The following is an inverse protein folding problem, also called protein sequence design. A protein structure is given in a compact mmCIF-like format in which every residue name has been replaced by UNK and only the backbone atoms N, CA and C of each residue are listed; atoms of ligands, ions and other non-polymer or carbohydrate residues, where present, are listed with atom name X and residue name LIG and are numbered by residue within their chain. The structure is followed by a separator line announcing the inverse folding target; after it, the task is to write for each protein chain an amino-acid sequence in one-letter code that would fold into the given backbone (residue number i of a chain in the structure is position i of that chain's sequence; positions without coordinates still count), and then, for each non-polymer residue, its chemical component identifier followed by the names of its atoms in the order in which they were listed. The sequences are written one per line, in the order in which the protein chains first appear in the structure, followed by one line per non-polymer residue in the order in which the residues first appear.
data_IF_028082300042
#
_entry.id   IF_028082300042
#
_cell.length_a   1.000
_cell.length_b   1.000
_cell.length_c   1.000
_cell.angle_alpha   90.00
_cell.angle_beta   90.00
_cell.angle_gamma   90.00
#
_symmetry.space_group_name_H-M   'P 1'
#
loop_
_entity.id
_entity.type
_entity.pdbx_description
1 polymer ?
#
# COMPACT_ATOMS: atom_id res chain seq x y z
N UNK A 1 -38.91 3.17 3.52
CA UNK A 1 -37.38 2.70 4.73
C UNK A 1 -36.62 1.85 3.96
N UNK A 2 -37.64 0.68 2.86
CA UNK A 2 -37.21 -0.40 2.11
C UNK A 2 -36.53 0.22 1.29
N UNK A 3 -36.41 1.27 0.34
CA UNK A 3 -35.64 1.75 -0.67
C UNK A 3 -34.44 1.87 -0.28
N UNK A 4 -34.22 3.00 1.01
CA UNK A 4 -32.89 3.18 1.57
C UNK A 4 -32.12 1.53 1.94
N UNK A 5 -32.79 0.44 2.29
CA UNK A 5 -32.21 -0.69 2.85
C UNK A 5 -31.73 -1.09 1.49
N UNK A 6 -31.95 -1.28 0.61
CA UNK A 6 -32.00 -1.71 -0.69
C UNK A 6 -30.68 -0.51 -1.23
N UNK A 7 -30.13 0.31 -1.14
CA UNK A 7 -29.46 1.24 -1.51
C UNK A 7 -28.64 0.48 -0.81
N UNK A 8 -28.27 0.47 0.41
CA UNK A 8 -27.31 0.01 1.43
C UNK A 8 -26.79 -1.17 0.81
N UNK A 9 -28.02 -2.13 1.04
CA UNK A 9 -27.34 -3.41 0.48
C UNK A 9 -26.60 -4.02 -0.82
N UNK A 10 -27.10 -2.71 -1.83
CA UNK A 10 -26.35 -2.96 -3.17
C UNK A 10 -25.30 -2.64 -3.13
N UNK A 11 -25.09 -0.83 -2.55
CA UNK A 11 -23.78 -0.30 -2.22
C UNK A 11 -22.64 -1.10 -1.33
N UNK A 12 -23.00 -1.79 -0.35
CA UNK A 12 -22.02 -2.52 0.48
C UNK A 12 -21.76 -3.77 -0.84
N UNK A 13 -22.79 -4.84 -1.52
CA UNK A 13 -22.19 -5.64 -2.88
C UNK A 13 -21.03 -5.26 -3.39
N UNK A 14 -21.45 -3.83 -4.02
CA UNK A 14 -20.70 -3.28 -4.80
C UNK A 14 -19.20 -2.74 -4.38
N UNK A 15 -19.31 -2.51 -3.29
CA UNK A 15 -18.03 -2.10 -2.22
C UNK A 15 -17.24 -3.00 -2.24
N UNK A 16 -17.71 -4.18 -1.33
CA UNK A 16 -16.88 -5.47 -1.15
C UNK A 16 -16.74 -6.20 -2.54
N UNK A 17 -16.70 -5.98 -3.66
CA UNK A 17 -17.01 -6.33 -4.93
C UNK A 17 -15.13 -5.57 -5.24
N UNK A 18 -15.73 -4.12 -5.43
CA UNK A 18 -14.47 -3.77 -5.37
C UNK A 18 -13.14 -3.69 -4.62
N UNK A 19 -13.26 -4.29 -3.45
CA UNK A 19 -12.31 -4.15 -2.44
C UNK A 19 -11.72 -5.22 -2.20
N UNK A 20 -12.62 -6.20 -2.60
CA UNK A 20 -11.93 -7.93 -2.74
C UNK A 20 -11.85 -7.95 -4.00
N UNK A 21 -12.07 -7.67 -5.57
CA UNK A 21 -12.47 -8.28 -6.52
C UNK A 21 -11.67 -8.21 -7.58
N UNK A 22 -11.42 -6.86 -7.79
CA UNK A 22 -10.42 -6.94 -8.96
C UNK A 22 -8.90 -6.61 -8.59
N UNK A 23 -8.03 -7.68 -9.21
CA UNK A 23 -6.66 -7.20 -8.93
C UNK A 23 -5.98 -5.83 -9.97
N UNK A 24 -5.07 -5.75 -9.68
CA UNK A 24 -4.77 -4.31 -10.24
C UNK A 24 -4.72 -4.31 -12.07
N UNK A 25 -4.85 -3.61 -12.98
CA UNK A 25 -4.62 -3.38 -14.25
C UNK A 25 -3.00 -4.29 -14.50
N UNK A 26 -2.25 -4.41 -15.47
CA UNK A 26 -1.09 -4.48 -15.74
C UNK A 26 -0.19 -5.72 -14.78
N UNK A 27 -0.86 -6.71 -14.43
CA UNK A 27 -0.26 -7.03 -13.48
C UNK A 27 0.99 -8.17 -14.54
N UNK A 28 1.82 -8.80 -13.25
CA UNK A 28 2.83 -9.38 -14.04
C UNK A 28 2.04 -10.72 -15.10
N UNK A 29 0.77 -11.42 -15.38
CA UNK A 29 0.37 -12.64 -14.96
C UNK A 29 -0.22 -12.18 -16.78
N UNK A 30 -0.83 -10.45 -16.65
CA UNK A 30 -1.12 -10.03 -17.80
C UNK A 30 0.03 -9.80 -18.86
N UNK A 31 1.01 -9.26 -18.17
CA UNK A 31 1.95 -8.69 -19.28
C UNK A 31 2.63 -10.14 -19.57
N UNK A 32 2.73 -10.85 -18.93
CA UNK A 32 3.22 -12.31 -19.51
C UNK A 32 2.24 -13.46 -20.48
N UNK A 33 0.79 -13.36 -20.09
CA UNK A 33 -0.39 -13.25 -21.17
C UNK A 33 -0.49 -12.88 -22.27
N UNK A 34 -0.09 -11.44 -22.39
CA UNK A 34 0.36 -10.73 -23.53
C UNK A 34 0.84 -11.03 -24.68
N UNK A 35 2.08 -11.17 -24.19
CA UNK A 35 2.78 -11.45 -25.29
C UNK A 35 4.07 -10.16 -25.27
N UNK A 36 3.56 -8.98 -24.78
CA UNK A 36 4.08 -7.64 -24.90
C UNK A 36 5.23 -7.70 -24.78
N UNK A 37 6.20 -7.04 -25.46
CA UNK A 37 7.53 -6.94 -25.51
C UNK A 37 7.82 -5.15 -25.48
N UNK A 38 8.16 -5.17 -24.27
CA UNK A 38 8.30 -3.67 -23.85
C UNK A 38 9.04 -2.79 -24.66
N UNK A 39 8.87 -1.73 -24.73
CA UNK A 39 10.37 -0.85 -25.78
C UNK A 39 10.80 -0.09 -24.63
N UNK A 40 10.26 -0.11 -23.34
CA UNK A 40 11.16 0.75 -22.50
C UNK A 40 11.67 -0.53 -21.42
N UNK A 41 11.92 0.00 -19.99
CA UNK A 41 11.82 -0.43 -19.15
C UNK A 41 11.01 -1.34 -18.49
N UNK A 42 10.67 -2.80 -18.00
CA UNK A 42 9.84 -3.06 -17.13
C UNK A 42 9.68 -3.17 -15.60
N UNK A 43 8.78 -2.14 -14.65
CA UNK A 43 8.98 -1.74 -13.46
C UNK A 43 8.04 -2.60 -12.64
N UNK A 44 8.50 -3.19 -11.98
CA UNK A 44 7.90 -3.51 -10.62
C UNK A 44 7.23 -3.35 -9.48
N UNK A 45 6.41 -2.44 -9.21
CA UNK A 45 5.59 -1.79 -8.35
C UNK A 45 4.86 -3.10 -7.30
N UNK A 46 5.57 -3.56 -5.77
CA UNK A 46 5.26 -4.63 -5.36
C UNK A 46 4.80 -3.83 -4.03
N UNK A 47 3.83 -4.99 -3.66
CA UNK A 47 3.00 -4.52 -2.50
C UNK A 47 1.57 -4.54 -1.99
N UNK A 48 1.21 -4.02 -1.52
CA UNK A 48 -0.45 -3.88 -0.34
C UNK A 48 -1.12 -3.30 -1.14
N UNK A 49 -2.38 -2.73 -0.54
CA UNK A 49 -2.96 -2.17 -1.27
C UNK A 49 -2.74 -0.29 -1.74
N UNK A 50 -1.97 -0.19 -0.87
CA UNK A 50 -1.37 0.76 -1.23
C UNK A 50 -0.45 1.24 -2.40
N UNK A 51 -0.14 0.02 -2.25
CA UNK A 51 0.42 -0.28 -4.24
C UNK A 51 -0.75 -0.59 -5.38
N UNK A 52 -1.80 -0.93 -5.09
CA UNK A 52 -2.92 -1.31 -5.59
C UNK A 52 -3.52 -0.24 -5.99
N UNK A 53 -3.98 1.05 -5.05
CA UNK A 53 -4.43 2.16 -5.72
C UNK A 53 -6.11 1.96 -5.90
N UNK A 54 -6.98 0.67 -5.62
CA UNK A 54 -8.36 1.05 -6.02
C UNK A 54 -9.13 1.26 -4.44
N UNK A 55 -8.27 1.18 -3.68
CA UNK A 55 -8.93 2.09 -2.45
C UNK A 55 -8.17 3.18 -2.31
N UNK A 56 -8.23 4.18 -2.77
CA UNK A 56 -7.61 5.64 -3.00
C UNK A 56 -6.63 5.95 -4.11
N UNK A 57 -5.74 6.71 -3.94
CA UNK A 57 -5.08 7.99 -5.53
C UNK A 57 -3.97 6.19 -5.84
N UNK A 58 -4.10 5.81 -7.06
CA UNK A 58 -3.14 5.04 -7.33
C UNK A 58 -1.53 6.01 -7.75
N UNK A 59 -0.92 5.68 -6.97
CA UNK A 59 0.42 6.26 -7.00
C UNK A 59 1.30 5.26 -8.63
N UNK A 60 1.02 4.14 -8.96
CA UNK A 60 1.76 3.41 -10.18
C UNK A 60 1.01 4.08 -11.45
N UNK A 61 -0.51 4.09 -11.56
CA UNK A 61 -1.07 4.73 -12.57
C UNK A 61 -0.63 6.00 -13.35
N UNK A 62 0.21 6.91 -12.25
CA UNK A 62 0.85 7.95 -12.25
C UNK A 62 2.17 8.14 -12.92
N UNK A 63 2.77 7.04 -12.42
CA UNK A 63 4.19 6.56 -13.30
C UNK A 63 3.67 6.47 -14.77
N UNK A 64 2.73 5.69 -15.06
CA UNK A 64 2.39 5.06 -16.62
C UNK A 64 2.64 6.40 -17.40
N UNK A 65 1.79 7.81 -16.76
CA UNK A 65 1.90 8.63 -17.35
C UNK A 65 2.71 9.42 -17.65
N UNK A 66 3.88 9.39 -16.82
CA UNK A 66 4.95 9.72 -16.89
C UNK A 66 6.12 9.41 -16.76
N UNK A 67 6.04 8.15 -17.54
CA UNK A 67 6.97 7.35 -18.09
C UNK A 67 6.30 6.13 -19.42
N UNK A 68 6.11 7.02 -20.09
CA UNK A 68 4.65 6.26 -20.93
C UNK A 68 5.74 4.93 -22.08
N UNK A 69 7.02 4.88 -22.06
CA UNK A 69 7.99 4.11 -22.71
C UNK A 69 7.77 2.65 -21.85
N UNK A 70 7.52 2.91 -20.69
CA UNK A 70 7.93 1.73 -19.33
C UNK A 70 6.74 1.17 -19.39
N UNK A 71 6.89 -0.38 -18.81
CA UNK A 71 6.10 -1.06 -18.34
C UNK A 71 5.82 -1.16 -16.86
N UNK A 72 4.56 -0.71 -16.40
CA UNK A 72 4.85 -0.69 -15.05
C UNK A 72 3.62 -1.83 -14.37
N UNK A 73 4.22 -3.03 -13.93
CA UNK A 73 3.36 -3.87 -13.06
C UNK A 73 3.14 -3.35 -12.09
N UNK A 74 1.51 -3.55 -11.99
CA UNK A 74 1.17 -3.01 -10.10
C UNK A 74 1.07 -4.64 -9.85
N UNK A 75 1.75 -4.78 -8.77
CA UNK A 75 1.88 -6.01 -7.77
C UNK A 75 1.62 -5.79 -6.52
N UNK A 76 0.55 -4.48 -6.78
CA UNK A 76 -0.56 -4.81 -5.25
C UNK A 76 -1.45 -5.32 -5.00
N UNK A 77 -1.48 -6.19 -3.49
CA UNK A 77 -2.83 -6.77 -3.52
C UNK A 77 -3.51 -6.41 -2.05
N UNK A 78 -4.30 -6.17 -1.93
CA UNK A 78 -5.25 -5.21 -0.77
C UNK A 78 -4.92 -6.50 0.37
N UNK A 79 -4.39 -6.43 1.06
CA UNK A 79 -4.19 -6.25 2.83
C UNK A 79 -3.00 -7.42 2.90
N UNK A 80 -2.34 -7.77 1.46
CA UNK A 80 -1.21 -8.56 1.94
C UNK A 80 0.15 -8.59 3.00
N UNK A 81 0.12 -9.30 3.54
CA UNK A 81 1.50 -9.16 4.49
C UNK A 81 2.79 -9.41 3.51
N UNK A 82 4.15 -9.37 3.89
CA UNK A 82 5.79 -9.81 3.65
C UNK A 82 5.29 -11.31 3.51
N UNK A 83 4.55 -12.44 4.05
CA UNK A 83 4.58 -13.82 3.60
C UNK A 83 4.05 -13.57 2.19
N UNK A 84 2.33 -13.14 1.85
CA UNK A 84 2.46 -13.61 0.64
C UNK A 84 2.69 -12.77 -0.39
N UNK A 85 3.20 -11.91 -0.06
CA UNK A 85 4.70 -11.39 -1.63
C UNK A 85 5.35 -12.43 -1.72
N UNK A 86 5.74 -13.10 -0.81
CA UNK A 86 7.00 -14.06 -0.92
C UNK A 86 6.35 -15.04 -1.72
N UNK A 87 5.15 -15.65 -1.22
CA UNK A 87 4.62 -17.32 -2.33
C UNK A 87 4.39 -16.52 -3.42
N UNK A 88 4.18 -15.38 -3.96
CA UNK A 88 3.53 -15.01 -5.10
C UNK A 88 4.46 -14.17 -6.05
N UNK A 89 5.71 -14.61 -5.58
CA UNK A 89 6.81 -13.36 -6.49
C UNK A 89 7.06 -14.22 -7.97
N UNK A 90 7.03 -15.40 -8.20
CA UNK A 90 7.39 -16.11 -9.30
C UNK A 90 6.83 -15.75 -10.72
N UNK A 91 5.64 -15.08 -10.98
CA UNK A 91 5.11 -14.55 -12.16
C UNK A 91 5.94 -13.17 -12.45
N UNK A 92 6.20 -12.84 -10.91
CA UNK A 92 6.91 -11.07 -10.80
C UNK A 92 8.49 -11.48 -11.67
N UNK A 93 9.09 -12.54 -11.16
CA UNK A 93 10.48 -12.83 -11.56
C UNK A 93 10.57 -12.98 -13.28
N UNK A 94 9.17 -13.86 -13.54
CA UNK A 94 9.59 -14.49 -14.93
C UNK A 94 9.47 -13.38 -16.04
N UNK A 95 8.52 -11.48 -15.63
CA UNK A 95 8.64 -10.32 -16.14
C UNK A 95 9.91 -10.22 -16.74
N UNK A 96 11.16 -10.56 -15.73
CA UNK A 96 12.59 -9.89 -15.86
C UNK A 96 12.66 -8.12 -15.48
N UNK A 97 12.07 -7.66 -14.54
CA UNK A 97 11.98 -6.13 -14.23
C UNK A 97 12.88 -5.81 -14.52
N UNK A 98 13.55 -4.77 -14.65
CA UNK A 98 14.67 -4.12 -14.93
C UNK A 98 14.96 -3.03 -13.36
N UNK A 99 13.79 -3.25 -12.69
CA UNK A 99 13.55 -2.12 -11.94
C UNK A 99 12.30 -2.68 -10.72
N UNK A 100 12.55 -3.12 -9.29
CA UNK A 100 11.54 -3.01 -8.43
C UNK A 100 11.48 -1.97 -7.44
N UNK A 101 10.37 -1.29 -7.01
CA UNK A 101 9.68 -0.68 -5.96
C UNK A 101 8.79 -1.44 -5.29
N UNK A 102 9.48 -1.91 -3.67
CA UNK A 102 8.59 -2.78 -2.80
C UNK A 102 8.79 -1.97 -1.86
N UNK A 103 6.69 -2.02 -1.54
CA UNK A 103 6.39 -1.33 -0.16
C UNK A 103 5.50 -2.14 0.47
N UNK A 104 5.51 -2.91 1.39
CA UNK A 104 5.48 -4.18 2.09
C UNK A 104 5.51 -3.67 3.82
N UNK A 105 4.71 -4.39 4.60
CA UNK A 105 4.60 -4.38 5.53
C UNK A 105 3.32 -3.31 6.63
N UNK A 106 2.96 -3.11 6.05
CA UNK A 106 1.90 -2.36 6.61
C UNK A 106 1.00 -2.88 7.12
N UNK A 107 0.24 -3.92 6.73
CA UNK A 107 -0.79 -5.32 7.11
C UNK A 107 0.22 -6.16 8.35
N UNK A 108 1.37 -6.34 8.32
CA UNK A 108 2.25 -6.65 9.37
C UNK A 108 2.20 -6.09 10.57
N UNK A 109 2.70 -5.32 9.93
CA UNK A 109 1.91 -3.80 11.77
C UNK A 109 1.21 -3.89 12.30
N UNK A 110 -0.15 -3.45 11.49
CA UNK A 110 -1.17 -3.69 11.84
C UNK A 110 -1.94 -4.95 12.48
N UNK A 111 -1.16 -6.28 11.93
CA UNK A 111 -1.91 -7.44 12.35
C UNK A 111 -0.92 -7.94 13.88
N UNK A 112 0.69 -6.79 13.40
CA UNK A 112 1.00 -7.60 14.97
C UNK A 112 0.92 -6.40 15.97
N UNK A 113 0.14 -5.66 15.97
CA UNK A 113 -0.16 -4.30 16.67
C UNK A 113 -0.98 -4.82 17.93
N UNK A 114 -2.12 -5.88 17.65
CA UNK A 114 -3.26 -6.24 18.47
C UNK A 114 -3.44 -7.61 18.71
N UNK A 115 -3.83 -8.38 19.36
CA UNK A 115 -4.05 -9.90 19.31
C UNK A 115 -5.16 -10.24 18.12
N UNK A 116 -6.62 -9.38 18.76
CA UNK A 116 -7.44 -9.58 17.75
C UNK A 116 -7.13 -9.03 16.47
N UNK A 117 -6.80 -8.32 15.56
CA UNK A 117 -6.19 -7.63 14.32
C UNK A 117 -5.70 -8.94 13.66
N UNK A 118 -4.50 -9.44 14.46
CA UNK A 118 -3.50 -10.34 13.95
C UNK A 118 -4.48 -11.53 13.85
N UNK A 119 -5.32 -12.03 14.83
CA UNK A 119 -6.66 -13.15 14.12
C UNK A 119 -7.01 -13.05 12.93
N UNK A 120 -7.19 -11.64 13.31
CA UNK A 120 -8.67 -11.06 11.59
C UNK A 120 -7.49 -11.46 10.46
N UNK A 121 -6.39 -11.00 10.00
CA UNK A 121 -5.01 -11.39 9.03
C UNK A 121 -5.41 -12.59 8.84
N UNK A 122 -5.09 -13.25 9.83
CA UNK A 122 -4.85 -14.77 10.21
C UNK A 122 -6.11 -15.58 9.17
N UNK A 123 -7.12 -15.09 9.57
CA UNK A 123 -8.27 -15.38 8.94
C UNK A 123 -8.49 -15.32 7.76
N UNK A 124 -8.51 -14.05 7.60
CA UNK A 124 -9.01 -13.42 6.16
C UNK A 124 -8.15 -13.72 5.35
N UNK A 125 -7.10 -13.70 5.15
CA UNK A 125 -5.69 -13.72 4.47
C UNK A 125 -5.40 -15.11 4.53
N UNK A 126 -5.86 -15.79 5.17
CA UNK A 126 -5.91 -17.23 5.21
C UNK A 126 -4.03 -17.78 5.54
N UNK A 127 -3.79 -16.79 6.00
CA UNK A 127 -1.69 -16.78 6.73
C UNK A 127 -2.24 -18.18 7.46
N UNK A 128 -0.06 -18.83 7.19
CA UNK A 128 0.02 -20.29 8.17
C UNK A 128 0.13 -19.58 9.86
N UNK A 129 0.32 -18.36 10.10
CA UNK A 129 0.59 -17.93 11.12
C UNK A 129 -0.44 -16.54 11.60
N UNK A 130 0.06 -15.92 12.65
CA UNK A 130 -0.66 -14.37 13.00
C UNK A 130 0.83 -13.74 12.39
N UNK A 131 0.68 -12.48 12.18
CA UNK A 131 1.10 -12.04 12.00
C UNK A 131 2.12 -11.24 12.68
N UNK A 132 3.86 -11.17 12.88
CA UNK A 132 4.30 -10.89 14.02
C UNK A 132 5.68 -9.91 13.89
N UNK A 133 6.24 -9.47 14.50
CA UNK A 133 7.27 -8.29 13.72
C UNK A 133 8.53 -9.14 13.58
N UNK A 134 8.44 -10.33 14.40
CA UNK A 134 9.54 -11.71 14.13
C UNK A 134 9.73 -12.25 12.63
N UNK A 135 8.49 -12.80 12.81
CA UNK A 135 7.92 -12.97 11.29
C UNK A 135 8.08 -12.27 10.31
N UNK A 136 8.25 -10.79 10.14
CA UNK A 136 8.51 -10.12 9.53
C UNK A 136 10.10 -9.87 9.81
N UNK A 137 10.65 -10.00 10.34
CA UNK A 137 12.15 -9.59 10.68
C UNK A 137 13.22 -10.94 9.61
N UNK A 138 12.28 -11.70 9.52
CA UNK A 138 12.57 -13.44 8.88
C UNK A 138 12.42 -13.08 7.31
N UNK A 139 11.29 -13.04 7.14
CA UNK A 139 10.70 -12.79 5.76
C UNK A 139 11.07 -11.71 4.72
N UNK A 140 11.45 -10.58 5.47
CA UNK A 140 11.67 -9.49 4.61
C UNK A 140 13.08 -9.77 4.25
N UNK A 141 13.96 -10.12 4.66
CA UNK A 141 15.50 -10.48 4.11
C UNK A 141 15.44 -11.45 3.08
N UNK A 142 14.90 -12.68 3.42
CA UNK A 142 14.42 -13.44 2.20
C UNK A 142 13.69 -13.23 1.59
N UNK A 143 12.83 -12.50 1.09
CA UNK A 143 11.95 -11.98 0.20
C UNK A 143 13.00 -10.74 -0.66
N UNK A 144 14.21 -9.76 -0.23
CA UNK A 144 15.06 -9.22 -0.93
C UNK A 144 15.83 -10.36 -1.60
N UNK A 145 16.40 -10.87 -1.18
CA UNK A 145 17.11 -12.24 -1.70
C UNK A 145 16.36 -12.66 -3.03
N UNK A 146 15.23 -12.73 -2.74
CA UNK A 146 14.83 -13.79 -3.93
C UNK A 146 14.42 -12.26 -5.01
N UNK A 147 14.55 -10.94 -4.62
CA UNK A 147 14.21 -10.19 -5.36
C UNK A 147 15.59 -9.56 -6.23
N UNK A 148 16.81 -10.34 -5.64
CA UNK A 148 17.94 -9.79 -5.99
C UNK A 148 18.62 -9.94 -7.33
N UNK A 149 17.45 -11.14 -7.93
CA UNK A 149 18.19 -11.06 -9.80
C UNK A 149 17.42 -10.05 -10.77
N UNK A 150 16.50 -9.00 -9.95
CA UNK A 150 16.51 -7.48 -10.23
C UNK A 150 17.43 -6.81 -10.27
N UNK A 151 17.83 -5.74 -11.54
CA UNK A 151 19.31 -5.37 -11.41
C UNK A 151 19.24 -4.03 -10.39
N UNK A 152 17.80 -3.80 -10.30
CA UNK A 152 17.92 -2.44 -9.39
C UNK A 152 16.67 -2.54 -8.21
N UNK A 153 16.54 -2.56 -7.19
CA UNK A 153 15.66 -2.83 -6.14
C UNK A 153 15.54 -1.70 -5.13
N UNK A 154 14.51 -0.95 -5.07
CA UNK A 154 14.19 0.21 -3.92
C UNK A 154 13.03 -0.17 -2.99
N UNK A 155 13.39 -0.44 -1.70
CA UNK A 155 12.42 -0.31 -0.43
C UNK A 155 11.74 0.66 -0.12
N UNK A 156 10.86 0.84 0.31
CA UNK A 156 10.02 1.85 0.66
C UNK A 156 9.78 1.69 2.41
N UNK A 157 10.12 2.85 3.04
CA UNK A 157 9.70 2.93 4.19
C UNK A 157 8.28 2.95 4.30
N UNK A 158 7.40 2.74 5.51
CA UNK A 158 6.06 1.93 5.66
C UNK A 158 5.66 3.46 6.24
N UNK A 159 4.16 3.94 5.61
CA UNK A 159 3.52 5.38 5.73
C UNK A 159 3.26 5.17 7.03
N UNK A 160 2.70 6.50 7.37
CA UNK A 160 2.26 6.18 8.80
C UNK A 160 1.26 5.51 9.16
N UNK A 161 0.18 5.05 10.16
CA UNK A 161 -0.88 4.82 10.11
C UNK A 161 -1.70 5.34 11.24
N UNK A 162 -2.55 6.65 10.39
CA UNK A 162 -3.36 7.63 11.06
C UNK A 162 -2.29 8.51 11.60
N UNK A 163 -2.79 9.60 11.77
CA UNK A 163 -2.03 11.11 11.17
C UNK A 163 -1.23 11.84 12.48
N UNK A 164 -1.38 10.65 13.59
CA UNK A 164 -0.53 11.26 14.66
C UNK A 164 0.53 10.44 15.05
N UNK A 165 1.57 11.93 15.27
CA UNK A 165 3.17 11.09 15.32
C UNK A 165 3.28 10.34 16.26
N UNK A 166 2.54 10.43 17.53
CA UNK A 166 3.06 10.23 19.14
C UNK A 166 2.05 8.89 19.25
N UNK A 167 0.76 8.78 18.52
CA UNK A 167 0.39 7.08 18.33
C UNK A 167 1.21 6.32 18.77
N UNK A 168 0.39 5.26 19.57
CA UNK A 168 1.28 4.11 19.78
C UNK A 168 1.48 3.36 18.36
N UNK A 169 0.20 3.25 17.51
CA UNK A 169 0.70 2.36 16.58
C UNK A 169 1.38 3.31 15.23
N UNK A 170 1.86 4.37 15.53
CA UNK A 170 2.92 4.92 14.51
C UNK A 170 4.42 4.43 15.29
N UNK A 171 4.74 4.65 16.70
CA UNK A 171 5.87 4.06 17.55
C UNK A 171 5.63 2.84 17.27
N UNK A 172 5.21 2.25 16.70
CA UNK A 172 5.46 0.66 16.59
C UNK A 172 5.91 0.44 15.05
N UNK A 173 5.12 1.45 14.18
CA UNK A 173 5.43 1.62 12.53
C UNK A 173 7.02 1.70 12.25
N UNK A 174 7.25 2.82 13.61
CA UNK A 174 8.87 2.84 13.38
C UNK A 174 9.58 1.80 13.56
N UNK A 175 9.02 1.32 14.40
CA UNK A 175 10.02 0.11 14.89
C UNK A 175 10.40 -0.94 13.30
N UNK A 176 9.51 -1.16 12.49
CA UNK A 176 9.48 -1.79 11.02
C UNK A 176 10.25 -0.96 10.18
N UNK A 177 10.19 0.24 10.09
CA UNK A 177 10.87 0.97 9.40
C UNK A 177 12.43 1.24 10.15
N UNK A 178 12.80 1.50 11.10
CA UNK A 178 14.57 1.04 11.56
C UNK A 178 14.63 -0.52 11.02
N UNK A 179 14.03 -1.55 11.21
CA UNK A 179 14.09 -2.72 10.65
C UNK A 179 14.58 -2.62 9.02
N UNK A 180 13.53 -1.90 8.79
CA UNK A 180 13.73 -1.87 6.90
C UNK A 180 14.88 -1.15 6.35
N UNK A 181 15.41 0.33 7.28
CA UNK A 181 16.64 0.82 6.55
C UNK A 181 17.92 0.14 7.19
N UNK A 182 18.26 -0.39 8.11
CA UNK A 182 19.26 -1.46 8.11
C UNK A 182 19.21 -2.92 7.50
N UNK A 183 17.96 -3.21 6.78
CA UNK A 183 17.89 -4.19 6.14
C UNK A 183 18.54 -3.70 4.74
N UNK A 184 17.90 -2.53 4.28
CA UNK A 184 18.56 -2.01 2.83
C UNK A 184 19.71 -1.95 3.19
N UNK A 185 20.54 -1.10 4.17
CA UNK A 185 21.96 -1.30 4.16
C UNK A 185 22.46 -2.31 4.01
N UNK A 186 22.53 -3.30 4.92
CA UNK A 186 22.48 -4.77 4.66
C UNK A 186 22.62 -5.85 3.74
N UNK A 187 21.73 -5.46 2.86
CA UNK A 187 21.63 -5.62 1.51
C UNK A 187 21.86 -5.04 0.43
N UNK A 188 22.77 -3.60 0.68
CA UNK A 188 22.90 -2.73 -0.30
C UNK A 188 21.86 -2.08 -1.74
N UNK A 189 20.55 -2.18 -1.06
CA UNK A 189 19.63 -1.66 -1.96
C UNK A 189 19.21 -0.51 -1.45
N UNK A 190 18.46 0.08 -2.31
CA UNK A 190 18.15 2.04 -2.13
C UNK A 190 16.31 1.80 -1.32
N UNK A 191 16.96 2.84 -0.36
CA UNK A 191 15.68 3.00 0.54
C UNK A 191 15.03 4.46 -0.30
N UNK A 192 13.64 4.65 -0.20
CA UNK A 192 12.66 5.43 -0.69
C UNK A 192 12.16 5.86 0.63
N UNK A 193 12.85 7.02 1.62
CA UNK A 193 11.91 7.23 2.16
C UNK A 193 10.42 8.28 2.47
N UNK A 194 9.36 7.30 2.27
CA UNK A 194 8.17 7.50 2.39
C UNK A 194 7.66 7.79 3.54
N UNK A 195 7.89 7.43 4.66
CA UNK A 195 7.48 7.94 6.38
C UNK A 195 8.20 9.03 6.89
N UNK A 196 9.37 9.81 6.11
CA UNK A 196 9.95 11.29 6.79
C UNK A 196 9.36 11.99 6.07
N UNK A 197 9.05 11.49 4.59
CA UNK A 197 8.45 12.64 3.28
C UNK A 197 7.05 12.85 3.71
N UNK A 198 5.99 11.48 4.13
CA UNK A 198 4.77 12.32 4.78
C UNK A 198 4.62 12.99 5.65
N UNK A 199 5.78 12.55 6.66
CA UNK A 199 5.32 13.43 8.11
C UNK A 199 5.98 15.34 7.72
N UNK A 200 7.35 15.15 7.24
CA UNK A 200 7.30 16.22 6.25
C UNK A 200 6.23 17.32 5.67
N UNK A 201 5.08 16.33 4.90
CA UNK A 201 3.90 16.78 4.25
C UNK A 201 2.85 17.14 5.00
N UNK A 202 3.00 16.25 6.36
CA UNK A 202 1.71 16.11 7.53
C UNK A 202 2.51 17.68 8.41
N UNK A 203 3.51 17.99 8.08
CA UNK A 203 4.15 19.15 9.07
C UNK A 203 3.32 20.43 8.25
N UNK A 204 2.84 20.72 7.12
CA UNK A 204 2.41 21.55 6.49
C UNK A 204 0.34 21.35 6.68
N UNK A 205 0.10 20.78 7.67
CA UNK A 205 -1.05 20.80 7.92
C UNK A 205 -1.39 21.66 9.21
N UNK A 206 -2.69 22.37 8.86
CA UNK A 206 -3.07 23.58 9.79
C UNK A 206 -4.23 23.36 11.05
N UNK A 207 -4.63 21.72 11.15
CA UNK A 207 -5.62 21.33 11.87
C UNK A 207 -4.92 20.15 12.37
N UNK A 208 -5.09 19.69 13.59
CA UNK A 208 -4.68 18.54 14.65
C UNK A 208 -5.43 17.14 13.98
N UNK A 209 -4.38 15.90 14.18
CA UNK A 209 -5.91 15.19 13.23
C UNK A 209 -6.58 15.11 14.86
N UNK A 210 -7.96 14.32 14.13
CA UNK A 210 -9.02 13.90 15.01
C UNK A 210 -9.57 12.92 15.28
N UNK A 211 -8.81 11.83 14.89
CA UNK A 211 -8.56 10.20 15.67
C UNK A 211 -7.63 9.96 15.52
N UNK A 212 -7.34 9.43 16.71
CA UNK A 212 -6.41 8.27 16.40
C UNK A 212 -6.60 7.03 16.14
N UNK A 213 -5.48 5.92 15.62
CA UNK A 213 -6.28 4.74 14.44
C UNK A 213 -6.65 3.89 15.90
N UNK A 214 -7.78 3.13 15.21
CA UNK A 214 -8.61 2.28 16.07
C UNK A 214 -8.50 0.87 15.19
N UNK A 215 -7.56 -0.16 15.70
CA UNK A 215 -7.83 -1.64 15.22
C UNK A 215 -8.56 -2.52 14.98
N UNK A 216 -9.70 -2.05 15.41
CA UNK A 216 -11.20 -3.18 15.16
C UNK A 216 -11.23 -2.71 14.01
N UNK A 217 -11.68 -4.07 13.46
CA UNK A 217 -11.89 -4.40 11.64
C UNK A 217 -13.05 -3.54 11.19
N UNK A 218 -14.37 -3.70 12.31
CA UNK A 218 -15.34 -3.15 12.16
C UNK A 218 -15.73 -1.75 11.63
N UNK A 219 -14.24 -1.05 12.58
CA UNK A 219 -14.17 0.61 12.37
C UNK A 219 -12.97 1.03 11.24
N UNK A 220 -12.47 -0.05 10.94
CA UNK A 220 -11.82 0.41 9.14
C UNK A 220 -12.68 0.24 8.28
N UNK A 221 -13.23 -1.08 8.20
CA UNK A 221 -14.48 -1.37 7.30
C UNK A 221 -15.28 0.21 7.06
N UNK A 222 -15.93 0.36 8.38
CA UNK A 222 -16.89 1.46 8.47
C UNK A 222 -16.26 2.80 7.73
N UNK A 223 -14.90 3.15 8.17
CA UNK A 223 -14.02 3.87 7.88
C UNK A 223 -13.76 4.27 6.35
N UNK A 224 -13.40 3.06 5.82
CA UNK A 224 -13.12 2.73 4.46
C UNK A 224 -14.54 3.23 3.46
N UNK A 225 -15.31 1.93 3.88
CA UNK A 225 -16.85 2.24 3.14
C UNK A 225 -17.23 2.96 3.05
N UNK A 226 -17.31 4.43 4.10
CA UNK A 226 -17.73 5.95 4.77
C UNK A 226 -17.31 6.52 3.07
N UNK A 227 -15.66 6.13 3.33
CA UNK A 227 -15.06 7.05 2.15
C UNK A 227 -15.09 6.67 0.82
N UNK A 228 -15.57 5.23 0.75
CA UNK A 228 -15.78 4.67 -0.98
C UNK A 228 -16.82 6.00 -1.08
N UNK A 229 -18.30 5.94 -0.45
CA UNK A 229 -19.25 6.54 -0.62
C UNK A 229 -18.92 7.48 -1.01
N UNK A 230 -18.42 8.47 -0.44
CA UNK A 230 -18.40 9.89 -0.63
C UNK A 230 -17.26 10.25 -1.68
N UNK A 231 -16.66 9.56 -2.04
CA UNK A 231 -15.69 9.74 -3.23
C UNK A 231 -16.43 8.90 -5.14
N UNK A 232 -16.89 8.02 -4.77
CA UNK A 232 -17.65 7.18 -5.83
C UNK A 232 -18.70 7.40 -5.94
N UNK A 233 -19.92 7.60 -4.93
CA UNK A 233 -21.27 8.39 -5.35
C UNK A 233 -21.28 9.75 -4.87
N UNK A 234 -20.61 10.37 -4.15
CA UNK A 234 -20.70 11.95 -4.11
C UNK A 234 -19.63 12.79 -4.99
N UNK A 235 -18.66 11.91 -6.01
CA UNK A 235 -17.64 12.33 -6.72
C UNK A 235 -16.92 12.95 -5.78
N UNK A 236 -16.62 12.92 -4.56
CA UNK A 236 -15.71 14.08 -4.04
C UNK A 236 -14.01 13.27 -4.38
N UNK A 237 -12.80 14.44 -4.75
CA UNK A 237 -11.71 13.85 -4.45
C UNK A 237 -11.62 13.52 -3.20
N UNK A 238 -10.19 12.81 -2.97
CA UNK A 238 -9.99 11.81 -2.50
C UNK A 238 -9.22 12.58 -0.62
N UNK A 239 -8.82 13.69 -1.31
CA UNK A 239 -8.01 14.85 -0.09
C UNK A 239 -9.28 15.69 0.21
N UNK A 240 -10.34 15.87 -0.40
CA UNK A 240 -11.57 16.28 0.32
C UNK A 240 -12.48 15.34 1.35
N UNK A 241 -12.07 14.35 0.92
CA UNK A 241 -12.84 13.01 1.70
C UNK A 241 -11.61 13.53 3.22
N UNK A 242 -10.43 13.19 3.03
CA UNK A 242 -9.16 13.17 4.09
C UNK A 242 -9.99 14.78 5.44
N UNK A 243 -10.21 15.89 4.31
CA UNK A 243 -10.20 17.00 4.72
C UNK A 243 -11.67 16.97 5.68
N UNK A 244 -12.49 16.11 5.23
CA UNK A 244 -13.67 15.87 6.11
C UNK A 244 -13.64 15.47 7.43
N UNK A 245 -12.98 14.69 7.23
CA UNK A 245 -12.72 13.72 8.67
C UNK A 245 -11.29 14.35 9.36
N UNK A 246 -10.93 15.28 9.03
CA UNK A 246 -9.51 16.19 9.76
C UNK A 246 -8.26 15.43 9.86
N UNK A 247 -8.23 14.95 8.53
CA UNK A 247 -7.26 13.82 7.87
C UNK A 247 -6.36 15.11 6.51
N UNK A 248 -5.26 14.65 6.18
CA UNK A 248 -4.59 15.59 5.44
C UNK A 248 -3.82 14.26 3.88
N UNK A 249 -3.73 13.43 4.20
CA UNK A 249 -2.74 12.43 3.54
C UNK A 249 -3.33 11.27 3.45
N UNK A 250 -4.11 10.42 4.66
CA UNK A 250 -4.77 9.45 4.69
C UNK A 250 -6.43 10.01 4.60
N UNK A 251 -7.25 9.34 4.01
CA UNK A 251 -9.13 9.59 3.97
C UNK A 251 -9.37 8.59 5.10
N UNK A 252 -9.24 7.03 5.26
CA UNK A 252 -9.70 6.60 6.33
C UNK A 252 -8.79 5.62 7.36
N UNK A 253 -7.63 6.64 7.32
CA UNK A 253 -6.17 6.20 8.58
C UNK A 253 -4.96 5.10 8.03
N UNK A 254 -5.64 4.45 6.83
CA UNK A 254 -4.02 4.10 6.39
C UNK A 254 -4.33 4.35 4.57
N UNK A 255 -5.08 4.60 3.79
CA UNK A 255 -4.71 4.63 2.38
C UNK A 255 -4.49 5.62 1.85
N UNK A 256 -4.29 6.00 0.89
CA UNK A 256 -3.47 7.41 0.63
C UNK A 256 -4.73 8.33 -0.10
N UNK A 257 -4.92 9.68 -0.01
CA UNK A 257 -5.76 10.60 -0.38
C UNK A 257 -4.75 11.16 -1.73
N UNK A 258 -4.97 11.62 -2.59
CA UNK A 258 -4.25 12.33 -3.63
C UNK A 258 -3.14 12.88 -3.47
N UNK A 259 -2.91 13.78 -2.23
CA UNK A 259 -1.41 14.01 -1.57
C UNK A 259 -0.87 13.00 -0.96
N UNK A 260 -0.92 12.14 -0.52
CA UNK A 260 -0.07 10.81 0.09
C UNK A 260 0.43 10.08 -1.31
N UNK A 261 -0.39 10.18 -2.40
CA UNK A 261 -0.04 9.12 -3.48
C UNK A 261 0.52 10.67 -4.19
N UNK A 262 0.66 11.42 -4.29
CA UNK A 262 1.61 13.00 -4.57
C UNK A 262 2.86 12.40 -3.82
N UNK A 263 3.53 11.83 -2.90
CA UNK A 263 4.81 11.66 -2.17
C UNK A 263 5.20 10.76 -2.64
N UNK A 264 4.61 10.10 -2.70
CA UNK A 264 5.09 8.24 -2.72
C UNK A 264 5.44 8.20 -4.86
N UNK A 265 4.83 9.35 -5.63
CA UNK A 265 4.90 9.62 -7.14
C UNK A 265 5.84 10.04 -7.03
N UNK A 266 6.57 11.10 -6.30
CA UNK A 266 8.09 12.35 -6.21
C UNK A 266 8.67 11.17 -6.22
N UNK A 267 8.77 10.20 -4.64
CA UNK A 267 10.16 9.36 -4.49
C UNK A 267 10.22 8.13 -5.51
N UNK A 268 9.06 7.48 -5.54
CA UNK A 268 8.96 6.51 -7.10
C UNK A 268 9.99 6.84 -8.25
N UNK A 269 9.23 8.55 -8.74
CA UNK A 269 9.76 8.82 -10.03
C UNK A 269 11.47 9.64 -10.04
N UNK A 270 11.48 10.21 -8.74
CA UNK A 270 12.91 10.43 -8.37
C UNK A 270 13.70 9.29 -8.67
N UNK A 271 13.45 8.30 -8.27
CA UNK A 271 14.48 6.66 -8.09
C UNK A 271 14.45 6.16 -9.91
N UNK A 272 13.01 6.20 -10.25
CA UNK A 272 13.33 5.72 -11.68
C UNK A 272 14.40 6.53 -12.57
N UNK A 273 13.79 8.29 -12.38
CA UNK A 273 14.98 9.04 -13.15
C UNK A 273 16.18 8.78 -13.14
N UNK A 274 16.84 7.98 -11.94
CA UNK A 274 18.36 8.05 -11.68
C UNK A 274 18.68 6.88 -12.37
N UNK A 275 18.04 5.56 -12.28
CA UNK A 275 18.16 4.00 -12.86
C UNK A 275 17.85 3.72 -13.70
#
# INVERSE_FOLDING_TARGET
MLLALVIVVITLFVFVKVAKGKPPQGRALDYLDSGEIAQGRVIACIGDSLTHGNLGACWVEHLRDKFPQDVFLNEGINGDVVWQVHERLKPILECRPDLAILMIGSNDAMGSFDESSGKGYKKNNKLPEIPTFNAYKKLLPELIDRLSEIPKIAICTLPPIGECLDSAINQHIEKFNVFINKTAEEKNISVLDVSDSMWDELSKRTYPAKKNYNPKMTVILKDIYGAWIQHYIFKKPWDRVAESRAQWLLFDQIHLGERGARVMLSLAKGYISTN
#
